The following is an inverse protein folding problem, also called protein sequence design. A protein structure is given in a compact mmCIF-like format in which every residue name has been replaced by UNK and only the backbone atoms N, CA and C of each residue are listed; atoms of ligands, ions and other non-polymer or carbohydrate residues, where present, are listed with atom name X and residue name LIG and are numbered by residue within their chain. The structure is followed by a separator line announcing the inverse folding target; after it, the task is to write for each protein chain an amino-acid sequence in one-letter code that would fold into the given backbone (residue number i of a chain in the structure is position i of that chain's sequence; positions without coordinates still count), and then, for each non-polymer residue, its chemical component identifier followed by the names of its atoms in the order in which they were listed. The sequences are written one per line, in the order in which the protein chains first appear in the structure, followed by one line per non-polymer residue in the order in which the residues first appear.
data_IF_769910970144
#
_entry.id   IF_769910970144
#
_cell.length_a   1.000
_cell.length_b   1.000
_cell.length_c   1.000
_cell.angle_alpha   90.00
_cell.angle_beta   90.00
_cell.angle_gamma   90.00
#
_symmetry.space_group_name_H-M   'P 1'
#
loop_
_entity.id
_entity.type
_entity.pdbx_description
1 polymer ?
#
# COMPACT_ATOMS: atom_id res chain seq x y z
N UNK A 1 11.67 15.43 -15.07
CA UNK A 1 10.50 15.72 -14.39
C UNK A 1 9.29 14.53 -14.37
N UNK A 2 8.64 14.21 -13.79
CA UNK A 2 7.70 13.73 -13.89
C UNK A 2 6.56 14.56 -14.39
N UNK A 3 5.23 13.63 -14.70
CA UNK A 3 4.50 14.24 -15.44
C UNK A 3 3.63 14.95 -14.26
N UNK A 4 3.11 16.30 -14.61
CA UNK A 4 2.88 16.89 -14.00
C UNK A 4 1.16 16.34 -13.10
N UNK A 5 1.66 16.56 -11.53
CA UNK A 5 0.24 16.02 -10.88
C UNK A 5 -0.96 16.57 -11.03
N UNK A 6 -1.92 15.83 -11.61
CA UNK A 6 -3.48 16.25 -11.57
C UNK A 6 -3.92 18.03 -10.57
N UNK A 7 -4.27 18.69 -10.75
CA UNK A 7 -4.51 20.03 -9.99
C UNK A 7 -5.36 20.02 -9.11
N UNK A 8 -6.18 18.81 -8.85
CA UNK A 8 -7.39 18.30 -8.35
C UNK A 8 -7.30 17.09 -7.35
N UNK A 9 -5.63 16.66 -7.44
CA UNK A 9 -5.35 15.38 -6.87
C UNK A 9 -5.66 15.41 -5.29
N UNK A 10 -5.32 16.30 -4.49
CA UNK A 10 -5.51 16.45 -3.12
C UNK A 10 -6.78 16.39 -2.83
N UNK A 11 -7.52 17.14 -3.79
CA UNK A 11 -9.23 17.34 -3.45
C UNK A 11 -10.29 16.08 -4.03
N UNK A 12 -9.38 15.30 -4.63
CA UNK A 12 -10.25 14.54 -5.32
C UNK A 12 -9.51 13.04 -3.84
N UNK A 13 -8.71 12.89 -3.33
CA UNK A 13 -8.22 12.26 -2.58
C UNK A 13 -8.88 11.90 -1.52
N UNK A 14 -8.78 13.56 -0.69
CA UNK A 14 -9.79 13.93 0.57
C UNK A 14 -11.21 13.78 0.32
N UNK A 15 -11.68 13.60 -0.48
CA UNK A 15 -13.23 13.87 -0.82
C UNK A 15 -13.79 12.19 -0.59
N UNK A 16 -12.38 11.35 -0.97
CA UNK A 16 -12.48 9.93 -0.34
C UNK A 16 -12.29 9.04 0.49
N UNK A 17 -11.00 10.38 1.35
CA UNK A 17 -10.98 9.64 2.60
C UNK A 17 -11.76 10.34 3.61
N UNK A 18 -12.88 11.11 3.09
CA UNK A 18 -13.90 11.65 4.05
C UNK A 18 -14.70 10.90 3.94
N UNK A 19 -15.23 9.96 3.29
CA UNK A 19 -16.21 9.19 3.24
C UNK A 19 -16.01 7.48 4.00
N UNK A 20 -14.76 7.72 4.54
CA UNK A 20 -14.88 5.95 5.30
C UNK A 20 -15.28 6.46 6.43
N UNK A 21 -15.85 5.18 7.07
CA UNK A 21 -16.26 5.21 7.99
C UNK A 21 -15.17 5.22 9.32
N UNK A 22 -15.85 4.78 10.51
CA UNK A 22 -14.99 4.46 11.90
C UNK A 22 -14.19 3.36 11.05
N UNK A 23 -12.87 2.83 11.67
CA UNK A 23 -12.62 1.41 11.34
C UNK A 23 -12.80 0.91 12.29
N UNK A 24 -13.74 0.12 12.73
CA UNK A 24 -14.54 -0.77 13.32
C UNK A 24 -14.41 -2.09 12.86
N UNK A 25 -13.48 -3.29 13.49
CA UNK A 25 -13.44 -4.56 13.23
C UNK A 25 -15.48 -5.47 13.51
N UNK A 26 -15.28 -5.88 12.03
CA UNK A 26 -16.67 -6.53 12.04
C UNK A 26 -16.08 -8.21 12.83
N UNK A 27 -15.27 -8.31 12.60
CA UNK A 27 -14.73 -9.91 12.92
C UNK A 27 -13.05 -10.28 13.32
N UNK A 28 -12.94 -10.56 14.26
CA UNK A 28 -11.64 -11.20 14.59
C UNK A 28 -11.48 -12.52 14.75
N UNK A 29 -10.60 -13.25 14.12
CA UNK A 29 -10.46 -14.28 14.55
C UNK A 29 -9.13 -14.63 15.22
N UNK A 30 -9.29 -15.49 15.69
CA UNK A 30 -7.57 -15.77 16.26
C UNK A 30 -6.58 -16.87 15.48
N UNK A 31 -5.74 -16.52 15.00
CA UNK A 31 -4.63 -16.91 14.46
C UNK A 31 -4.24 -18.68 15.12
N UNK A 32 -4.24 -19.79 14.71
CA UNK A 32 -4.05 -20.95 15.46
C UNK A 32 -2.54 -21.05 16.02
N UNK A 33 -1.49 -20.96 15.23
CA UNK A 33 0.05 -20.81 15.24
C UNK A 33 0.51 -19.76 15.64
N UNK A 34 0.49 -18.10 16.32
CA UNK A 34 1.17 -17.45 16.03
C UNK A 34 3.11 -17.86 16.72
N UNK A 35 3.72 -16.77 16.20
CA UNK A 35 4.76 -16.99 16.64
C UNK A 35 5.21 -16.90 17.87
N UNK A 36 5.87 -17.98 19.00
CA UNK A 36 6.46 -17.61 20.46
C UNK A 36 6.12 -16.19 20.98
N UNK A 37 5.07 -16.36 21.94
CA UNK A 37 5.46 -15.19 22.61
C UNK A 37 4.60 -13.66 21.94
N UNK A 38 3.75 -14.13 20.76
CA UNK A 38 3.04 -13.04 20.17
C UNK A 38 1.23 -13.66 20.61
N UNK A 39 0.61 -12.45 20.26
CA UNK A 39 -0.84 -12.42 19.91
C UNK A 39 -1.13 -12.58 18.15
N UNK A 40 -1.91 -13.16 17.25
CA UNK A 40 -2.11 -13.01 16.29
C UNK A 40 -4.01 -13.35 16.19
N UNK A 41 -4.35 -12.36 14.93
CA UNK A 41 -5.62 -12.31 14.71
C UNK A 41 -5.39 -11.79 13.45
N UNK A 42 -6.83 -12.85 12.89
CA UNK A 42 -7.13 -12.00 11.55
C UNK A 42 -8.36 -11.03 12.07
N UNK A 43 -8.00 -9.73 11.17
CA UNK A 43 -9.40 -9.00 10.82
C UNK A 43 -10.07 -8.87 9.77
N UNK A 44 -11.41 -8.39 9.85
CA UNK A 44 -12.05 -7.79 9.30
C UNK A 44 -12.59 -6.44 9.61
N UNK A 45 -12.13 -6.00 8.45
CA UNK A 45 -12.61 -4.19 8.94
C UNK A 45 -13.64 -3.78 8.11
N UNK A 46 -14.43 -2.62 8.86
CA UNK A 46 -15.66 -2.01 8.53
C UNK A 46 -15.21 -1.02 7.43
N UNK A 47 -15.71 -0.91 5.84
CA UNK A 47 -15.74 -0.51 5.08
C UNK A 47 -16.80 0.72 4.38
N UNK A 48 -18.07 0.68 5.56
CA UNK A 48 -19.67 1.24 5.24
C UNK A 48 -20.16 0.10 3.74
N UNK A 49 -20.54 1.03 3.24
CA UNK A 49 -21.00 0.22 2.17
C UNK A 49 -19.88 -0.37 0.92
N UNK A 50 -19.03 -0.46 1.29
CA UNK A 50 -17.63 -1.10 0.42
C UNK A 50 -17.47 -2.64 1.08
N UNK A 51 -16.80 -3.09 0.04
CA UNK A 51 -16.35 -4.44 0.41
C UNK A 51 -14.92 -4.52 1.73
N UNK A 52 -15.56 -5.36 2.75
CA UNK A 52 -14.38 -5.31 3.56
C UNK A 52 -12.90 -5.31 3.76
N UNK A 53 -11.97 -4.66 4.29
CA UNK A 53 -10.67 -4.92 4.11
C UNK A 53 -10.22 -6.19 5.51
N UNK A 54 -9.14 -6.71 4.94
CA UNK A 54 -8.85 -7.70 5.37
C UNK A 54 -7.45 -7.63 5.52
N UNK A 55 -6.70 -7.97 7.31
CA UNK A 55 -5.45 -8.25 7.51
C UNK A 55 -5.21 -9.15 8.92
N UNK A 56 -3.63 -9.43 8.81
CA UNK A 56 -3.56 -9.72 10.02
C UNK A 56 -2.77 -8.71 10.86
N UNK A 57 -3.61 -8.91 12.23
CA UNK A 57 -2.97 -8.38 13.16
C UNK A 57 -2.39 -9.15 13.93
N UNK A 58 -0.54 -8.54 14.79
CA UNK A 58 -0.02 -9.37 15.34
C UNK A 58 0.79 -8.42 16.37
N UNK A 59 0.98 -8.50 17.88
CA UNK A 59 1.54 -8.28 19.12
C UNK A 59 1.98 -8.99 19.77
N UNK A 60 3.40 -8.50 20.91
CA UNK A 60 3.70 -9.32 21.79
C UNK A 60 2.69 -9.37 22.49
N UNK A 61 2.80 -10.85 23.43
CA UNK A 61 2.03 -10.97 24.47
C UNK A 61 2.43 -9.91 25.87
N UNK A 62 1.59 -9.97 26.52
CA UNK A 62 1.55 -8.84 27.76
C UNK A 62 1.96 -7.94 27.51
N UNK A 63 1.55 -6.82 26.23
CA UNK A 63 1.80 -5.86 25.92
C UNK A 63 0.89 -4.77 26.48
N UNK A 64 0.99 -3.64 27.31
CA UNK A 64 0.65 -2.82 27.51
C UNK A 64 0.04 -1.44 26.80
N UNK A 65 -0.94 -0.79 27.32
CA UNK A 65 -1.41 0.45 26.17
C UNK A 65 -0.72 1.58 26.16
N UNK A 66 -0.45 2.27 24.69
CA UNK A 66 0.66 3.16 24.48
C UNK A 66 2.09 2.88 24.88
N UNK A 67 2.28 1.80 24.78
CA UNK A 67 3.90 1.15 24.69
C UNK A 67 4.50 0.76 23.13
N UNK A 68 3.39 0.02 22.36
CA UNK A 68 4.23 -0.64 21.16
C UNK A 68 4.64 0.64 20.03
N UNK A 69 5.15 0.35 19.44
CA UNK A 69 5.19 1.16 18.13
C UNK A 69 4.13 0.45 17.22
N UNK A 70 4.11 0.73 16.15
CA UNK A 70 3.55 0.61 14.98
C UNK A 70 4.16 0.40 13.54
N UNK A 71 3.58 -0.86 13.06
CA UNK A 71 4.06 -1.14 11.61
C UNK A 71 3.05 -1.75 10.71
N UNK A 72 2.98 -1.39 9.38
CA UNK A 72 1.80 -2.11 7.98
C UNK A 72 2.73 -2.20 7.17
N UNK A 73 2.63 -3.44 6.67
CA UNK A 73 3.43 -4.07 5.91
C UNK A 73 2.18 -4.38 4.36
N UNK A 74 2.47 -3.91 3.30
CA UNK A 74 1.69 -3.66 1.86
C UNK A 74 2.32 -4.90 0.78
N UNK A 75 1.66 -5.71 0.48
CA UNK A 75 2.88 -7.23 -0.50
C UNK A 75 2.08 -6.64 -1.99
N UNK A 76 2.74 -7.13 -2.10
CA UNK A 76 3.63 -7.13 -4.06
C UNK A 76 2.06 -7.47 -4.77
N UNK A 77 1.87 -7.08 -6.11
CA UNK A 77 1.06 -7.56 -7.24
C UNK A 77 0.73 -8.94 -6.65
N UNK A 78 -0.62 -9.50 -7.01
CA UNK A 78 -1.06 -10.86 -7.29
C UNK A 78 -1.91 -11.01 -6.10
N UNK A 79 -3.08 -12.16 -6.66
CA UNK A 79 -4.37 -12.29 -5.41
C UNK A 79 -3.56 -14.31 -4.79
N UNK A 80 -2.95 -13.61 -3.74
CA UNK A 80 -1.82 -14.35 -2.81
C UNK A 80 -2.50 -14.90 -1.54
N UNK A 81 -2.06 -15.92 -1.04
CA UNK A 81 -2.50 -15.41 0.43
C UNK A 81 -1.10 -14.47 1.14
N UNK A 82 -1.30 -13.73 2.02
CA UNK A 82 -0.41 -13.18 2.78
C UNK A 82 -0.04 -13.57 3.80
N UNK A 83 0.71 -13.31 4.25
CA UNK A 83 1.60 -13.79 5.98
C UNK A 83 1.51 -12.99 7.15
N UNK A 84 1.02 -12.99 8.45
CA UNK A 84 1.40 -12.62 9.01
C UNK A 84 3.05 -12.43 9.82
N UNK A 85 3.10 -10.64 10.12
CA UNK A 85 4.50 -10.61 10.87
C UNK A 85 4.74 -10.00 12.24
N UNK A 86 5.70 -10.60 12.25
CA UNK A 86 5.95 -10.51 13.81
C UNK A 86 7.28 -9.61 14.49
N UNK A 87 7.01 -8.55 15.03
CA UNK A 87 7.86 -7.34 15.09
C UNK A 87 8.19 -7.06 16.87
N UNK A 88 9.37 -7.29 17.24
CA UNK A 88 9.09 -7.28 18.40
C UNK A 88 9.12 -5.12 18.73
N UNK A 89 8.59 -5.40 20.62
CA UNK A 89 8.09 -4.15 20.86
C UNK A 89 6.86 -3.24 19.65
N UNK A 90 6.06 -3.82 18.74
CA UNK A 90 5.59 -4.01 17.57
C UNK A 90 4.11 -4.27 17.68
N UNK A 91 3.01 -3.08 17.92
CA UNK A 91 1.49 -3.93 16.99
C UNK A 91 2.07 -3.99 15.45
N UNK A 92 1.64 -5.06 14.49
CA UNK A 92 1.76 -5.02 13.34
C UNK A 92 0.20 -5.37 12.64
N UNK A 93 0.89 -4.65 11.52
CA UNK A 93 -0.84 -5.21 10.45
C UNK A 93 0.02 -5.65 9.29
N UNK A 94 -0.19 -6.88 8.73
CA UNK A 94 -0.01 -7.15 6.95
C UNK A 94 -1.33 -7.41 6.57
N UNK A 95 -1.30 -6.32 5.57
CA UNK A 95 -2.82 -5.91 4.57
C UNK A 95 -3.12 -6.38 3.50
N UNK A 96 -3.89 -6.96 3.50
CA UNK A 96 -4.28 -7.59 1.91
C UNK A 96 -5.15 -6.83 1.15
N UNK A 97 -4.57 -6.48 -0.06
CA UNK A 97 -4.85 -5.50 -0.86
C UNK A 97 -6.30 -5.53 -1.62
N UNK A 98 -7.17 -7.36 -1.49
CA UNK A 98 -7.76 -7.21 -1.95
C UNK A 98 -8.68 -7.79 -0.52
N UNK A 99 -10.85 -7.70 -1.02
CA UNK A 99 -11.10 -7.89 0.11
C UNK A 99 -11.70 -9.25 -0.19
N UNK A 100 -10.89 -10.00 0.53
CA UNK A 100 -10.61 -11.25 0.35
C UNK A 100 -10.15 -12.25 1.62
N UNK A 101 -10.90 -13.65 1.57
CA UNK A 101 -10.30 -13.85 3.12
C UNK A 101 -8.85 -14.46 3.57
N UNK A 102 -8.53 -14.28 4.70
CA UNK A 102 -6.63 -14.35 5.01
C UNK A 102 -6.07 -16.41 5.13
N UNK A 103 -7.61 -16.58 5.19
CA UNK A 103 -7.68 -18.61 5.81
C UNK A 103 -8.25 -19.43 4.83
N UNK A 104 -8.85 -18.27 3.97
CA UNK A 104 -9.68 -19.32 2.54
C UNK A 104 -8.45 -21.01 2.89
N UNK A 105 -9.39 -21.72 1.56
CA UNK A 105 -8.76 -22.90 0.90
C UNK A 105 -7.64 -23.04 -0.33
N UNK A 106 -7.12 -23.35 -0.39
CA UNK A 106 -6.95 -23.48 -1.69
C UNK A 106 -7.39 -22.99 -3.17
N UNK A 107 -8.44 -23.67 -3.26
CA UNK A 107 -9.95 -23.60 -4.08
C UNK A 107 -9.76 -22.15 -4.09
N UNK A 108 -10.74 -21.29 -3.01
CA UNK A 108 -11.06 -20.65 -2.66
C UNK A 108 -10.06 -19.38 -3.37
N UNK A 109 -8.97 -19.44 -3.31
CA UNK A 109 -7.69 -18.57 -4.03
C UNK A 109 -7.86 -18.61 -5.28
N UNK A 110 -7.71 -19.74 -5.66
CA UNK A 110 -8.27 -20.24 -7.13
C UNK A 110 -9.52 -19.04 -7.57
N UNK A 111 -10.02 -19.03 -7.13
CA UNK A 111 -11.73 -18.88 -7.42
C UNK A 111 -11.59 -17.46 -7.00
N UNK A 112 -10.95 -16.72 -6.52
CA UNK A 112 -10.38 -14.80 -6.30
C UNK A 112 -9.39 -14.61 -7.44
N UNK A 113 -8.67 -15.47 -7.77
CA UNK A 113 -7.73 -15.19 -8.52
C UNK A 113 -8.02 -15.19 -10.74
N UNK A 114 -9.24 -16.13 -10.60
CA UNK A 114 -9.74 -15.82 -12.05
C UNK A 114 -10.66 -15.12 -11.39
N UNK A 115 -11.69 -14.50 -10.37
CA UNK A 115 -12.13 -13.33 -10.41
C UNK A 115 -11.09 -12.16 -10.85
N UNK A 116 -10.57 -12.07 -9.97
CA UNK A 116 -9.45 -10.62 -9.72
C UNK A 116 -8.57 -10.85 -11.02
N UNK A 117 -8.48 -11.75 -11.84
CA UNK A 117 -7.21 -11.95 -12.84
C UNK A 117 -6.77 -10.70 -13.78
N UNK A 118 -5.79 -10.23 -14.04
CA UNK A 118 -5.43 -8.65 -14.38
C UNK A 118 -6.39 -7.36 -13.77
N UNK A 119 -6.60 -7.63 -12.12
CA UNK A 119 -6.89 -6.23 -11.53
C UNK A 119 -6.21 -5.55 -12.05
N UNK A 120 -7.01 -3.96 -11.95
CA UNK A 120 -5.88 -2.64 -12.62
C UNK A 120 -5.86 -2.35 -13.89
N UNK A 121 -5.50 -3.75 -14.32
CA UNK A 121 -5.46 -3.28 -16.08
C UNK A 121 -5.64 -4.33 -16.98
N UNK A 122 -5.86 -5.49 -16.73
CA UNK A 122 -6.55 -6.34 -17.62
C UNK A 122 -8.05 -6.63 -17.58
N UNK A 123 -8.13 -6.85 -16.08
CA UNK A 123 -9.89 -7.53 -16.12
C UNK A 123 -10.58 -6.17 -16.72
N UNK A 124 -9.94 -4.96 -15.83
CA UNK A 124 -10.76 -4.07 -15.45
C UNK A 124 -10.98 -2.94 -16.73
N UNK A 125 -10.12 -3.35 -17.56
CA UNK A 125 -10.15 -3.08 -19.38
C UNK A 125 -9.81 -1.39 -19.42
N UNK A 126 -9.78 -0.80 -20.48
CA UNK A 126 -9.58 0.79 -20.51
C UNK A 126 -10.29 1.34 -20.24
N UNK A 127 -12.05 1.00 -20.49
CA UNK A 127 -13.24 1.73 -19.89
C UNK A 127 -13.27 2.10 -18.23
N UNK A 128 -12.73 1.07 -17.26
CA UNK A 128 -13.04 1.83 -15.55
C UNK A 128 -11.58 2.46 -15.90
N UNK A 129 -10.13 2.04 -16.73
CA UNK A 129 -8.73 2.82 -16.09
C UNK A 129 -9.06 4.53 -16.91
N UNK A 130 -9.93 4.67 -17.59
CA UNK A 130 -10.11 5.82 -17.95
C UNK A 130 -11.14 7.06 -17.47
N UNK A 131 -12.00 6.25 -16.09
CA UNK A 131 -12.73 7.01 -15.36
C UNK A 131 -12.11 6.92 -14.08
N UNK A 132 -11.49 8.16 -13.52
CA UNK A 132 -10.95 7.99 -11.77
C UNK A 132 -11.43 7.21 -10.87
N UNK A 133 -13.03 8.07 -10.80
CA UNK A 133 -13.93 6.96 -10.15
C UNK A 133 -13.59 5.96 -10.32
N UNK A 134 -13.66 4.74 -10.93
CA UNK A 134 -13.59 3.33 -11.39
C UNK A 134 -12.16 2.70 -11.24
N UNK A 135 -11.04 3.06 -11.57
CA UNK A 135 -9.98 2.59 -11.30
C UNK A 135 -9.80 1.56 -9.88
N UNK A 136 -9.69 0.65 -10.41
CA UNK A 136 -9.43 -0.68 -9.30
C UNK A 136 -9.09 -0.27 -8.10
N UNK A 137 -7.36 0.51 -8.27
CA UNK A 137 -6.61 1.10 -7.11
C UNK A 137 -7.36 1.81 -6.17
N UNK A 138 -8.45 2.72 -6.65
CA UNK A 138 -9.24 3.59 -5.32
C UNK A 138 -10.11 2.98 -4.18
N UNK A 139 -10.74 1.80 -4.54
CA UNK A 139 -11.00 0.50 -3.45
C UNK A 139 -9.87 0.26 -2.72
N UNK A 140 -8.81 -0.13 -3.06
CA UNK A 140 -8.09 -0.91 -2.47
C UNK A 140 -6.66 -0.01 -1.79
N UNK A 141 -6.56 1.01 -2.32
CA UNK A 141 -5.98 2.38 -1.85
C UNK A 141 -6.83 2.70 -0.42
N UNK A 142 -8.22 2.53 -0.78
CA UNK A 142 -9.10 2.88 0.57
C UNK A 142 -9.04 2.19 1.96
N UNK A 143 -8.71 0.57 1.23
CA UNK A 143 -9.42 -0.44 2.53
C UNK A 143 -7.68 -0.50 2.90
N UNK A 144 -6.86 -0.15 2.09
CA UNK A 144 -5.14 0.06 2.57
C UNK A 144 -5.20 1.01 3.77
N UNK A 145 -5.64 2.24 3.80
CA UNK A 145 -6.17 3.39 4.49
C UNK A 145 -6.82 3.15 5.69
N UNK A 146 -7.49 2.65 5.47
CA UNK A 146 -8.74 2.13 6.63
C UNK A 146 -8.09 1.18 7.80
N UNK A 147 -7.50 0.25 7.57
CA UNK A 147 -6.32 -0.53 7.98
C UNK A 147 -5.63 0.13 9.05
N UNK A 148 -4.70 1.29 7.84
CA UNK A 148 -3.83 2.23 8.73
C UNK A 148 -4.40 3.32 9.47
N UNK A 149 -6.04 3.86 9.38
CA UNK A 149 -6.70 4.37 10.58
C UNK A 149 -6.93 3.21 11.72
N UNK A 150 -7.54 2.07 11.55
CA UNK A 150 -7.26 1.50 12.36
C UNK A 150 -6.04 0.99 13.36
N UNK A 151 -4.85 0.63 12.83
CA UNK A 151 -3.76 0.55 13.63
C UNK A 151 -3.42 1.68 14.88
N UNK A 152 -3.75 2.95 14.35
CA UNK A 152 -3.52 4.50 14.75
C UNK A 152 -4.44 4.28 15.97
N UNK A 153 -5.78 4.11 15.54
CA UNK A 153 -6.50 4.14 16.86
C UNK A 153 -6.31 2.92 17.99
N UNK A 154 -5.74 2.05 17.64
CA UNK A 154 -5.39 0.63 18.68
C UNK A 154 -4.69 1.13 19.85
N UNK A 155 -5.23 0.80 20.91
CA UNK A 155 -5.55 1.31 22.28
C UNK A 155 -3.01 0.81 22.62
N UNK A 156 -2.78 -0.05 22.07
CA UNK A 156 -1.57 -0.64 22.37
C UNK A 156 -0.26 0.04 21.33
N UNK A 157 -0.75 1.01 20.38
CA UNK A 157 0.46 2.03 20.11
C UNK A 157 0.73 3.07 20.57
N UNK A 158 1.74 3.52 20.60
CA UNK A 158 2.75 5.00 21.61
C UNK A 158 2.40 6.19 20.93
N UNK A 159 1.23 5.98 19.68
CA UNK A 159 0.75 7.58 19.40
C UNK A 159 1.78 8.20 18.76
N UNK A 160 3.00 7.34 18.46
CA UNK A 160 3.96 8.10 17.94
C UNK A 160 5.10 7.74 16.75
N UNK A 161 5.65 6.60 17.08
CA UNK A 161 6.04 5.15 15.88
C UNK A 161 5.28 4.51 14.72
N UNK A 162 5.23 5.09 13.47
CA UNK A 162 4.59 4.65 12.90
C UNK A 162 5.37 4.08 11.35
N UNK A 163 5.94 3.02 11.28
CA UNK A 163 6.64 2.40 9.98
C UNK A 163 5.08 1.84 8.93
N UNK A 164 5.48 2.09 7.75
CA UNK A 164 5.04 1.49 6.62
C UNK A 164 5.78 1.21 5.65
N UNK A 165 5.97 -0.38 5.37
CA UNK A 165 6.49 -0.97 4.37
C UNK A 165 5.87 -1.40 3.09
N UNK A 166 6.61 -1.71 2.30
CA UNK A 166 6.08 -2.31 1.22
C UNK A 166 7.10 -2.79 -0.10
N UNK A 167 6.92 -3.64 -0.94
CA UNK A 167 7.50 -3.70 -2.36
C UNK A 167 7.11 -4.29 -3.16
N UNK A 168 6.91 -3.34 -4.67
CA UNK A 168 6.63 -3.67 -5.66
C UNK A 168 5.17 -2.70 -5.41
N UNK A 169 4.14 -3.66 -5.92
CA UNK A 169 2.38 -2.85 -5.60
C UNK A 169 2.63 -2.21 -4.05
N UNK A 170 2.88 -3.33 -3.42
CA UNK A 170 2.96 -2.87 -1.64
C UNK A 170 3.75 -1.57 -1.63
N UNK A 171 4.41 -1.03 -2.29
CA UNK A 171 5.25 -0.03 -2.23
C UNK A 171 4.65 1.27 -2.46
N UNK A 172 3.52 1.48 -3.70
CA UNK A 172 3.12 1.82 -3.94
C UNK A 172 1.90 2.17 -3.10
N UNK A 173 1.30 1.26 -2.49
CA UNK A 173 0.42 1.44 -1.74
C UNK A 173 1.07 1.81 -0.19
N UNK A 174 2.04 1.54 0.29
CA UNK A 174 2.70 2.04 1.04
C UNK A 174 2.89 3.84 1.72
N UNK A 175 3.48 4.11 -0.18
CA UNK A 175 3.69 5.66 -0.62
C UNK A 175 2.09 6.22 -0.37
N UNK A 176 1.17 5.35 -1.31
CA UNK A 176 -0.18 6.06 -0.82
C UNK A 176 -0.70 6.51 0.38
N UNK A 177 -1.03 5.15 1.35
CA UNK A 177 -1.23 5.15 2.84
C UNK A 177 -0.27 6.32 3.47
N UNK A 178 1.25 6.31 3.48
CA UNK A 178 2.07 7.28 4.22
C UNK A 178 1.47 8.87 3.93
N UNK A 179 1.42 8.92 2.40
CA UNK A 179 0.45 10.36 1.97
C UNK A 179 -0.77 10.70 2.58
N UNK A 180 -1.58 9.84 2.61
CA UNK A 180 -2.67 10.68 2.97
C UNK A 180 -3.31 10.39 4.61
N UNK A 181 -2.75 9.04 5.39
CA UNK A 181 -2.87 9.00 6.91
C UNK A 181 -1.87 10.18 7.07
N UNK A 182 -1.04 10.59 6.88
CA UNK A 182 -0.11 12.25 7.32
C UNK A 182 0.81 11.56 8.82
N UNK A 183 0.99 10.51 9.03
CA UNK A 183 1.29 9.97 10.62
C UNK A 183 2.59 9.05 10.10
N UNK A 184 2.48 8.52 9.24
CA UNK A 184 3.76 7.64 9.05
C UNK A 184 5.37 8.67 9.36
N UNK A 185 6.00 7.98 10.34
CA UNK A 185 7.05 8.32 10.60
C UNK A 185 8.50 7.70 9.95
N UNK A 186 8.44 6.53 9.55
CA UNK A 186 9.40 5.60 8.18
C UNK A 186 8.21 5.33 7.09
N UNK A 187 8.92 5.49 6.21
CA UNK A 187 8.60 4.47 5.07
C UNK A 187 9.58 3.68 4.36
N UNK A 188 9.57 2.57 4.19
CA UNK A 188 10.29 1.94 3.64
C UNK A 188 10.20 1.34 2.34
N UNK A 189 10.24 1.60 1.15
CA UNK A 189 9.76 0.84 0.04
C UNK A 189 11.26 0.37 -0.93
N UNK A 190 10.62 -0.98 -1.46
CA UNK A 190 11.78 -1.53 -2.43
C UNK A 190 10.93 -1.66 -3.75
N UNK A 191 11.93 -1.70 -4.58
CA UNK A 191 11.36 -1.23 -6.08
C UNK A 191 9.86 -0.82 -6.49
N UNK A 192 9.73 0.11 -6.17
CA UNK A 192 8.46 1.05 -6.26
C UNK A 192 7.62 1.10 -7.51
N UNK A 193 6.09 0.20 -7.35
CA UNK A 193 5.44 0.17 -8.76
C UNK A 193 4.68 1.50 -8.89
N UNK A 194 4.08 1.78 -10.17
CA UNK A 194 3.78 2.75 -10.48
C UNK A 194 4.28 3.95 -10.59
N UNK A 195 5.23 4.64 -10.71
CA UNK A 195 6.44 5.50 -10.63
C UNK A 195 6.22 6.30 -12.18
N UNK A 196 5.78 7.41 -12.25
CA UNK A 196 5.92 8.48 -13.63
C UNK A 196 5.14 7.62 -14.55
N UNK A 197 3.91 7.18 -14.45
CA UNK A 197 2.93 6.49 -15.34
C UNK A 197 2.85 6.88 -16.83
N UNK A 198 2.65 7.86 -16.92
CA UNK A 198 2.83 8.92 -17.73
C UNK A 198 4.30 9.48 -18.44
N UNK A 199 5.01 8.89 -17.95
CA UNK A 199 6.54 9.23 -18.05
C UNK A 199 7.02 8.76 -19.94
N UNK A 200 6.17 7.83 -20.64
CA UNK A 200 6.01 7.68 -21.94
C UNK A 200 5.91 8.42 -22.49
N UNK A 201 5.20 9.54 -22.21
CA UNK A 201 4.88 10.45 -23.31
C UNK A 201 5.48 11.69 -23.13
N UNK A 202 6.55 11.68 -22.53
CA UNK A 202 8.47 12.59 -22.18
C UNK A 202 9.27 11.48 -22.86
N UNK A 203 9.26 10.55 -23.23
CA UNK A 203 10.62 9.48 -24.07
C UNK A 203 11.39 9.14 -22.95
N UNK A 204 10.44 8.73 -21.86
CA UNK A 204 11.25 8.09 -20.70
C UNK A 204 11.00 6.61 -20.64
N UNK A 205 11.70 5.63 -20.40
CA UNK A 205 11.62 3.81 -19.98
C UNK A 205 10.29 4.12 -18.85
N UNK A 206 9.63 3.23 -19.39
CA UNK A 206 8.49 2.99 -18.42
C UNK A 206 8.24 1.34 -18.26
N UNK A 207 7.44 0.95 -17.51
CA UNK A 207 7.02 -0.46 -16.45
C UNK A 207 6.59 -1.14 -18.20
N UNK A 208 7.27 -2.50 -18.32
CA UNK A 208 6.75 -3.21 -18.94
C UNK A 208 5.27 -4.71 -18.62
N UNK A 209 5.41 -3.66 -17.12
CA UNK A 209 4.02 -4.07 -16.27
C UNK A 209 3.07 -3.15 -15.75
N UNK A 210 2.10 -3.06 -15.98
CA UNK A 210 1.17 -1.39 -15.65
C UNK A 210 0.28 -1.44 -16.40
N UNK A 211 -0.83 -0.90 -16.44
CA UNK A 211 -2.03 -0.61 -17.05
C UNK A 211 -1.59 0.55 -18.32
N UNK A 212 -2.43 0.61 -19.87
CA UNK A 212 -2.07 1.82 -20.83
C UNK A 212 -2.47 3.16 -20.09
N UNK A 213 -1.44 3.90 -19.94
CA UNK A 213 -1.66 5.32 -19.52
C UNK A 213 -2.97 5.89 -19.97
N UNK A 214 -3.78 6.39 -19.03
CA UNK A 214 -5.04 7.55 -19.24
C UNK A 214 -4.82 8.20 -18.65
N UNK A 215 -5.55 9.71 -18.51
CA UNK A 215 -5.49 10.72 -17.39
C UNK A 215 -5.91 10.39 -15.90
N UNK A 216 -6.87 9.56 -15.95
CA UNK A 216 -7.46 9.07 -14.82
C UNK A 216 -6.45 8.27 -14.01
N UNK A 217 -5.59 7.44 -14.37
CA UNK A 217 -4.29 6.97 -13.87
C UNK A 217 -3.31 7.74 -13.28
N UNK A 218 -3.45 8.86 -13.58
CA UNK A 218 -2.66 10.00 -12.94
C UNK A 218 -2.87 10.21 -11.57
N UNK A 219 -3.83 9.85 -11.15
CA UNK A 219 -4.44 9.92 -9.64
C UNK A 219 -4.29 8.79 -8.43
N UNK A 220 -3.30 7.88 -9.43
CA UNK A 220 -3.28 6.48 -8.95
C UNK A 220 -1.62 6.88 -9.28
N UNK A 221 -0.73 7.71 -9.42
CA UNK A 221 0.42 7.92 -9.56
C UNK A 221 1.60 7.72 -8.48
N UNK A 222 2.12 6.67 -8.01
CA UNK A 222 2.85 6.69 -6.89
C UNK A 222 3.67 8.54 -6.63
N UNK A 223 4.53 8.28 -7.77
CA UNK A 223 5.00 10.15 -7.86
C UNK A 223 4.26 11.51 -7.46
N UNK A 224 3.00 11.09 -7.63
CA UNK A 224 1.80 12.13 -7.09
C UNK A 224 1.86 12.00 -5.36
N UNK A 225 1.53 11.24 -5.19
CA UNK A 225 1.61 10.89 -3.51
C UNK A 225 2.62 11.43 -2.92
N UNK A 226 3.88 10.58 -3.42
CA UNK A 226 5.21 11.07 -2.66
C UNK A 226 5.27 12.47 -2.62
N UNK A 227 4.95 13.39 -3.39
CA UNK A 227 4.68 14.94 -3.17
C UNK A 227 4.05 15.36 -2.12
N UNK A 228 3.15 14.43 -1.47
CA UNK A 228 2.26 15.10 -0.15
C UNK A 228 2.36 14.16 0.82
N UNK A 229 3.51 13.54 0.86
CA UNK A 229 4.62 12.47 2.30
C UNK A 229 4.43 13.90 3.11
N UNK A 230 4.60 13.53 5.02
CA UNK A 230 4.57 14.90 5.57
C UNK A 230 6.43 14.67 6.12
N UNK A 231 6.65 15.87 5.85
CA UNK A 231 8.29 16.37 5.55
C UNK A 231 8.82 15.90 7.17
N UNK A 232 8.15 15.57 8.10
CA UNK A 232 8.72 14.67 9.26
C UNK A 232 8.61 12.90 8.56
N UNK A 233 8.80 12.51 7.84
CA UNK A 233 8.81 11.33 7.61
C UNK A 233 9.57 10.56 6.99
N UNK A 234 10.44 10.33 7.38
CA UNK A 234 12.14 9.36 7.28
C UNK A 234 11.61 8.66 5.95
N UNK A 235 12.04 8.65 4.78
CA UNK A 235 11.84 7.73 3.24
C UNK A 235 12.94 6.83 3.23
N UNK A 236 12.83 5.69 3.28
CA UNK A 236 13.45 4.96 2.76
C UNK A 236 13.55 4.15 1.05
N UNK A 237 14.53 4.03 0.26
CA UNK A 237 14.14 3.77 -0.98
C UNK A 237 15.34 2.86 -1.45
N UNK A 238 14.53 1.24 -2.02
CA UNK A 238 15.36 0.79 -2.85
C UNK A 238 15.07 0.65 -3.97
N UNK A 239 15.95 0.36 -5.20
CA UNK A 239 15.62 0.22 -6.38
C UNK A 239 17.23 -1.00 -7.33
N UNK A 240 16.34 -1.78 -8.07
CA UNK A 240 16.94 -2.37 -8.85
C UNK A 240 17.61 -1.82 -9.94
N UNK A 241 19.10 -1.77 -10.30
CA UNK A 241 19.22 -1.09 -12.29
C UNK A 241 18.91 -1.95 -13.16
N UNK A 242 18.60 -3.08 -12.84
CA UNK A 242 17.84 -3.53 -13.95
C UNK A 242 16.59 -4.10 -14.58
N UNK A 243 15.85 -3.44 -12.88
CA UNK A 243 14.26 -3.86 -13.00
C UNK A 243 13.46 -3.61 -14.28
N UNK A 244 13.20 -4.11 -15.00
CA UNK A 244 11.93 -3.44 -16.27
C UNK A 244 10.62 -3.07 -15.83
N UNK A 245 10.33 -3.79 -14.44
CA UNK A 245 8.95 -4.23 -13.81
C UNK A 245 8.39 -2.60 -13.52
N UNK A 246 10.04 -2.12 -12.32
CA UNK A 246 9.62 -0.90 -11.92
C UNK A 246 10.79 0.02 -11.88
N UNK A 247 10.85 0.39 -13.40
CA UNK A 247 12.28 1.27 -13.93
C UNK A 247 12.59 1.91 -13.20
N UNK A 248 14.39 2.10 -13.04
CA UNK A 248 14.98 2.94 -12.09
C UNK A 248 14.69 4.74 -12.72
N UNK A 249 14.33 5.20 -13.40
CA UNK A 249 13.93 6.20 -14.58
C UNK A 249 12.70 6.62 -13.28
N UNK A 250 11.73 5.59 -13.20
CA UNK A 250 10.28 6.19 -12.72
C UNK A 250 10.64 6.21 -11.09
N UNK A 251 11.55 5.20 -10.87
CA UNK A 251 11.96 5.46 -9.04
C UNK A 251 12.59 6.96 -8.67
N UNK A 252 13.44 7.11 -9.38
CA UNK A 252 14.68 8.24 -9.74
C UNK A 252 13.16 9.36 -9.45
N UNK A 253 12.37 9.22 -10.45
CA UNK A 253 11.39 10.42 -10.23
C UNK A 253 10.08 10.51 -8.95
N UNK A 254 9.93 9.50 -8.50
CA UNK A 254 9.31 9.52 -7.20
C UNK A 254 10.44 9.58 -6.00
N UNK A 255 11.69 9.23 -6.08
CA UNK A 255 12.95 10.10 -5.00
C UNK A 255 12.72 11.65 -5.60
N UNK A 256 13.22 12.17 -6.29
CA UNK A 256 12.87 13.70 -6.56
C UNK A 256 11.35 14.58 -6.22
N UNK A 257 10.20 13.80 -5.65
CA UNK A 257 9.21 14.42 -5.79
C UNK A 257 9.29 14.56 -4.24
N UNK A 258 9.92 13.36 -3.39
CA UNK A 258 10.05 13.97 -2.32
C UNK A 258 10.33 14.76 -1.40
N UNK A 259 9.66 15.52 -0.49
CA UNK A 259 10.12 16.68 0.19
C UNK A 259 10.54 16.50 1.44
N UNK A 260 10.44 15.16 1.82
CA UNK A 260 10.53 14.51 3.57
C UNK A 260 12.11 14.01 3.65
N UNK A 261 13.03 14.00 4.64
CA UNK A 261 14.11 13.64 4.64
C UNK A 261 13.95 11.78 4.00
N UNK A 262 15.29 11.73 3.12
CA UNK A 262 15.06 10.22 1.86
C UNK A 262 16.62 10.31 1.89
N UNK A 263 16.82 8.71 1.24
CA UNK A 263 17.24 8.11 0.87
C UNK A 263 17.41 7.03 -0.24
N UNK A 264 18.11 7.10 -1.11
CA UNK A 264 18.34 5.98 -1.72
C UNK A 264 18.96 4.93 -2.07
N UNK A 265 18.89 3.29 -2.19
CA UNK A 265 19.83 2.63 -2.58
C UNK A 265 19.64 1.90 -4.36
N UNK A 266 20.57 2.17 -4.98
CA UNK A 266 20.08 1.34 -6.53
C UNK A 266 21.10 0.38 -6.06
N UNK A 267 20.50 -1.11 -6.21
CA UNK A 267 20.93 -2.63 -6.27
C UNK A 267 21.38 -2.67 -7.53
N UNK A 268 22.74 -2.79 -7.86
CA UNK A 268 23.47 -2.98 -9.57
C UNK A 268 22.68 -4.66 -9.68
N UNK A 269 23.06 -5.11 -9.71
CA UNK A 269 22.84 -6.30 -10.49
C UNK A 269 21.30 -7.27 -9.98
N UNK A 270 20.42 -6.09 -9.76
CA UNK A 270 19.24 -6.75 -8.93
C UNK A 270 18.13 -6.03 -10.56
N UNK A 271 16.92 -7.24 -10.43
CA UNK A 271 16.13 -7.03 -11.80
C UNK A 271 15.14 -7.40 -10.52
N UNK A 272 13.79 -7.60 -10.81
CA UNK A 272 12.44 -7.25 -10.25
C UNK A 272 12.34 -8.49 -9.30
N UNK A 273 12.80 -9.36 -9.25
CA UNK A 273 13.14 -10.09 -7.75
C UNK A 273 14.39 -9.89 -7.08
#
# INVERSE_FOLDING_TARGET
KAKSQPADFEQFWNSKVSTLCEPNVLEQKEISNPASGYKGYIIKLDMGSADPAYAYLTYPQNSENGTLKAAIIYHGYGVNKISPIYVKNTVSLSVCAHSMELDGTAEYYKDMQAKLDGYGFKKVGDTENSDKEKVYFKNMLLRDLQAARYIMNNPLWNGKDLTISGGSQGAFQATAVAALCKKATELNITIPWLCDIGGETSGRINSNFRPSFTEALSYYDTVSFAAMLNKSCNVKIEAGLGDRTCPPSGVTALYNAIKAPKSILFTQNRTHE
#
